data_IF_111822886028
#
_entry.id   IF_111822886028
#
_cell.length_a   1.000
_cell.length_b   1.000
_cell.length_c   1.000
_cell.angle_alpha   90.00
_cell.angle_beta   90.00
_cell.angle_gamma   90.00
#
_symmetry.space_group_name_H-M   'P 1'
#
loop_
_entity.id
_entity.type
_entity.pdbx_description
1 polymer ?
#
# COMPACT_ATOMS: atom_id res chain seq x y z
N UNK A 1 -68.43 4.15 -7.20
CA UNK A 1 -67.11 3.18 -7.28
C UNK A 1 -66.78 3.45 -6.44
N UNK A 2 -66.49 2.84 -4.81
CA UNK A 2 -65.60 3.48 -3.62
C UNK A 2 -64.16 2.77 -4.11
N UNK A 3 -63.02 3.01 -3.85
CA UNK A 3 -61.86 2.62 -4.05
C UNK A 3 -61.34 2.73 -2.05
N UNK A 4 -60.95 1.69 -2.18
CA UNK A 4 -60.55 1.59 -0.46
C UNK A 4 -59.15 1.87 -0.27
N UNK A 5 -58.47 2.56 0.52
CA UNK A 5 -56.90 2.35 1.01
C UNK A 5 -56.80 1.05 1.25
N UNK A 6 -55.35 0.86 1.28
CA UNK A 6 -54.91 -0.78 2.42
C UNK A 6 -53.77 0.26 3.44
N UNK A 7 -54.47 -0.35 4.56
CA UNK A 7 -54.09 0.02 5.66
C UNK A 7 -53.07 -0.89 5.81
N UNK A 8 -52.06 0.18 6.13
CA UNK A 8 -50.61 -0.51 6.96
C UNK A 8 -50.24 -1.17 8.52
N UNK A 9 -49.91 -2.41 8.68
CA UNK A 9 -49.72 -2.75 10.06
C UNK A 9 -48.25 -2.37 10.69
N UNK A 10 -48.51 -1.70 11.68
CA UNK A 10 -47.94 -1.17 12.98
C UNK A 10 -46.89 -2.53 13.11
N UNK A 11 -46.27 -2.64 13.45
CA UNK A 11 -44.81 -3.24 14.79
C UNK A 11 -44.46 -2.92 15.83
N UNK A 12 -44.33 -3.81 16.61
CA UNK A 12 -44.38 -3.14 18.12
C UNK A 12 -42.47 -3.61 18.01
N UNK A 13 -42.11 -2.50 18.90
CA UNK A 13 -41.00 -2.23 19.55
C UNK A 13 -40.59 -3.82 20.41
N UNK A 14 -39.65 -4.68 20.24
CA UNK A 14 -39.42 -5.94 20.79
C UNK A 14 -38.13 -5.14 21.73
N UNK A 15 -37.40 -5.01 22.68
CA UNK A 15 -36.47 -4.77 23.61
C UNK A 15 -35.70 -5.65 24.30
N UNK A 16 -34.65 -6.37 24.10
CA UNK A 16 -34.07 -7.67 24.80
C UNK A 16 -33.43 -6.98 25.57
N UNK A 17 -33.49 -6.41 27.17
CA UNK A 17 -32.84 -6.86 28.06
C UNK A 17 -32.69 -7.94 28.45
N UNK A 18 -31.74 -8.54 28.32
CA UNK A 18 -31.15 -10.48 29.60
C UNK A 18 -29.80 -9.76 29.46
N UNK A 19 -29.27 -9.50 31.23
CA UNK A 19 -29.15 -10.63 32.24
C UNK A 19 -27.99 -11.58 31.95
N UNK A 20 -26.76 -11.43 31.76
CA UNK A 20 -26.05 -12.30 32.32
C UNK A 20 -25.37 -12.41 33.61
N UNK A 21 -26.02 -13.50 34.83
CA UNK A 21 -25.70 -13.43 36.06
C UNK A 21 -23.83 -14.04 36.11
N UNK A 22 -23.13 -13.59 37.11
CA UNK A 22 -22.46 -14.65 37.74
C UNK A 22 -23.00 -15.91 38.28
N UNK A 23 -21.90 -16.91 38.07
CA UNK A 23 -21.64 -18.60 38.79
C UNK A 23 -20.73 -18.71 38.75
N UNK A 24 -19.74 -18.94 39.53
CA UNK A 24 -18.47 -19.82 40.41
C UNK A 24 -19.13 -20.89 40.50
N UNK A 25 -18.39 -21.75 39.70
CA UNK A 25 -18.03 -23.06 40.68
C UNK A 25 -16.77 -23.83 40.17
N UNK A 26 -16.17 -24.57 41.26
CA UNK A 26 -14.63 -25.69 41.13
C UNK A 26 -15.45 -27.00 40.39
N UNK A 27 -14.35 -27.33 39.47
CA UNK A 27 -13.88 -28.64 40.03
C UNK A 27 -12.73 -29.36 39.41
N UNK A 28 -11.63 -29.39 40.01
CA UNK A 28 -10.88 -30.60 39.68
C UNK A 28 -10.63 -32.27 38.94
N UNK A 29 -10.20 -32.35 38.00
CA UNK A 29 -9.46 -33.95 38.45
C UNK A 29 -8.39 -34.12 38.14
N UNK A 30 -7.94 -34.29 39.35
CA UNK A 30 -6.51 -35.59 39.52
C UNK A 30 -6.68 -36.26 38.70
N UNK A 31 -5.98 -36.45 37.23
CA UNK A 31 -5.44 -38.06 36.77
C UNK A 31 -3.66 -38.07 36.55
N UNK A 32 -3.15 -38.55 37.25
CA UNK A 32 -2.26 -39.58 37.41
C UNK A 32 -2.09 -40.00 35.94
N UNK A 33 -1.10 -40.04 35.13
CA UNK A 33 -0.82 -40.63 34.57
C UNK A 33 1.12 -40.58 34.05
N UNK A 34 1.76 -41.93 35.10
CA UNK A 34 2.83 -42.03 34.40
C UNK A 34 3.26 -43.06 33.14
N UNK A 35 4.09 -41.98 32.18
CA UNK A 35 4.54 -42.79 31.04
C UNK A 35 5.86 -42.44 30.93
N UNK A 36 6.50 -43.81 31.43
CA UNK A 36 8.29 -44.08 31.23
C UNK A 36 9.14 -44.18 29.79
N UNK A 37 10.14 -42.95 30.27
CA UNK A 37 11.15 -42.68 29.27
C UNK A 37 11.06 -43.80 27.90
N UNK A 38 11.65 -43.56 26.84
CA UNK A 38 12.32 -44.52 25.44
C UNK A 38 13.20 -43.40 25.07
N UNK A 39 14.23 -43.00 25.38
CA UNK A 39 15.05 -42.81 24.74
C UNK A 39 15.79 -43.04 23.23
N UNK A 40 15.53 -42.28 22.03
CA UNK A 40 16.17 -42.65 20.77
C UNK A 40 16.72 -41.77 20.11
N UNK A 41 17.65 -40.52 19.90
CA UNK A 41 18.16 -40.19 18.86
C UNK A 41 18.45 -41.15 17.90
N UNK A 42 18.20 -40.37 16.77
CA UNK A 42 18.88 -40.45 15.08
C UNK A 42 20.31 -39.43 14.95
N UNK A 43 21.34 -39.77 14.51
CA UNK A 43 22.08 -38.80 14.27
C UNK A 43 21.90 -38.68 13.10
N UNK A 44 21.55 -37.69 12.53
CA UNK A 44 21.49 -36.62 11.19
C UNK A 44 22.61 -35.96 11.11
N UNK A 45 23.51 -36.95 9.98
CA UNK A 45 24.92 -36.46 9.35
C UNK A 45 24.03 -35.70 7.77
N UNK A 46 24.10 -34.30 8.11
CA UNK A 46 24.24 -33.44 6.85
C UNK A 46 25.92 -33.34 6.30
N UNK A 47 25.62 -34.24 5.32
CA UNK A 47 26.72 -34.21 4.19
C UNK A 47 26.42 -32.93 3.26
N UNK A 48 27.53 -31.89 3.82
CA UNK A 48 27.56 -30.48 2.58
C UNK A 48 28.44 -31.15 1.56
N UNK A 49 27.98 -31.20 -0.06
CA UNK A 49 29.24 -31.38 -0.52
C UNK A 49 29.65 -29.59 -1.35
N UNK A 50 30.55 -29.34 -1.09
CA UNK A 50 31.78 -28.12 -1.69
C UNK A 50 31.51 -28.49 -3.11
N UNK A 51 30.64 -27.01 -3.48
CA UNK A 51 30.84 -26.91 -4.77
C UNK A 51 31.86 -25.71 -5.28
N UNK A 52 32.66 -25.31 -5.47
CA UNK A 52 33.56 -24.55 -5.64
C UNK A 52 32.80 -23.96 -6.94
N UNK A 53 32.13 -22.99 -7.24
CA UNK A 53 31.48 -22.12 -8.52
C UNK A 53 32.94 -21.11 -8.53
N UNK A 54 33.42 -21.36 -9.65
CA UNK A 54 34.52 -20.05 -10.35
C UNK A 54 33.50 -18.91 -10.22
N UNK A 55 34.09 -17.43 -10.06
CA UNK A 55 33.52 -16.55 -10.89
C UNK A 55 33.70 -15.96 -11.69
N UNK A 56 32.53 -16.07 -13.47
CA UNK A 56 32.54 -15.68 -14.33
C UNK A 56 33.55 -13.82 -14.89
N UNK A 57 34.37 -13.90 -15.55
CA UNK A 57 34.82 -12.79 -15.55
C UNK A 57 34.00 -11.34 -16.13
N UNK A 58 34.21 -9.95 -15.21
CA UNK A 58 33.42 -9.09 -15.22
C UNK A 58 33.15 -8.82 -16.78
N UNK A 59 32.46 -8.25 -17.82
CA UNK A 59 32.60 -7.86 -18.50
C UNK A 59 32.40 -6.69 -18.56
N UNK A 60 33.25 -5.26 -18.18
CA UNK A 60 32.71 -3.80 -18.28
C UNK A 60 31.75 -3.50 -19.46
N UNK A 61 30.75 -2.99 -18.76
CA UNK A 61 30.13 -1.51 -19.57
C UNK A 61 29.94 -0.36 -18.65
N UNK A 62 31.28 0.31 -19.10
CA UNK A 62 31.46 1.73 -18.45
C UNK A 62 29.98 2.34 -19.40
N UNK A 63 29.17 2.57 -18.61
CA UNK A 63 28.06 3.81 -18.89
C UNK A 63 28.33 4.87 -18.21
N UNK A 64 29.13 5.97 -18.93
CA UNK A 64 29.92 7.21 -17.83
C UNK A 64 27.86 7.75 -18.00
N UNK A 65 27.35 7.94 -17.37
CA UNK A 65 25.81 9.24 -17.17
C UNK A 65 26.89 10.09 -16.56
N UNK A 66 27.08 11.21 -17.15
CA UNK A 66 27.90 12.36 -16.61
C UNK A 66 26.32 12.94 -16.18
N UNK A 67 25.78 13.29 -15.03
CA UNK A 67 24.97 14.02 -14.63
C UNK A 67 24.75 14.92 -14.25
N UNK A 68 25.07 16.39 -15.17
CA UNK A 68 25.18 17.62 -14.66
C UNK A 68 23.46 18.15 -13.89
N UNK A 69 23.84 18.32 -12.84
CA UNK A 69 22.86 18.93 -11.83
C UNK A 69 22.97 20.13 -12.52
N UNK A 70 21.46 20.90 -12.01
CA UNK A 70 21.41 22.02 -12.27
C UNK A 70 22.09 22.91 -11.35
N UNK A 71 22.12 24.05 -11.04
CA UNK A 71 22.50 24.83 -9.75
C UNK A 71 21.18 25.57 -9.13
N UNK A 72 21.08 25.33 -8.03
CA UNK A 72 20.47 26.56 -7.08
C UNK A 72 20.73 27.95 -7.08
N UNK A 73 19.39 28.23 -7.76
CA UNK A 73 18.76 29.90 -7.56
C UNK A 73 17.46 29.41 -7.00
N UNK A 74 17.03 29.83 -6.25
CA UNK A 74 16.86 31.32 -5.78
C UNK A 74 15.50 32.00 -5.87
N UNK A 75 14.79 32.31 -5.00
CA UNK A 75 13.41 32.72 -4.70
C UNK A 75 13.03 33.83 -5.68
N UNK A 76 11.76 33.77 -6.12
CA UNK A 76 10.85 34.86 -6.41
C UNK A 76 9.42 34.27 -6.73
N UNK A 77 8.45 35.00 -5.66
CA UNK A 77 7.12 34.56 -5.56
C UNK A 77 6.35 35.81 -6.62
N UNK A 78 6.22 35.60 -7.71
CA UNK A 78 5.00 36.32 -8.61
C UNK A 78 4.42 35.65 -9.62
N UNK A 79 3.06 35.55 -8.63
CA UNK A 79 1.57 34.69 -8.90
C UNK A 79 0.92 35.16 -10.42
N UNK A 80 1.23 34.66 -11.31
CA UNK A 80 0.46 34.74 -12.32
C UNK A 80 -0.91 33.89 -12.25
N UNK A 81 -2.04 33.90 -11.89
CA UNK A 81 -3.39 34.04 -12.34
C UNK A 81 -3.31 32.99 -13.29
N UNK A 82 -3.50 31.41 -13.13
CA UNK A 82 -3.83 29.84 -13.64
C UNK A 82 -4.78 30.45 -14.61
N UNK A 83 -5.47 31.62 -15.61
CA UNK A 83 -6.30 31.05 -15.98
C UNK A 83 -7.03 29.89 -16.38
N UNK A 84 -8.59 29.47 -15.54
CA UNK A 84 -9.13 28.41 -16.20
C UNK A 84 -9.35 28.31 -17.35
N UNK A 85 -9.00 26.98 -17.83
CA UNK A 85 -9.28 26.51 -19.93
C UNK A 85 -10.38 27.12 -19.65
N UNK A 86 -11.33 28.56 -19.98
CA UNK A 86 -12.44 28.51 -20.86
C UNK A 86 -12.33 27.87 -22.35
N UNK A 87 -13.84 27.06 -22.54
CA UNK A 87 -14.08 27.46 -23.76
C UNK A 87 -13.95 28.10 -24.46
N UNK A 88 -13.03 28.65 -25.48
CA UNK A 88 -13.17 30.23 -25.94
C UNK A 88 -14.16 29.91 -27.09
N UNK A 89 -15.37 30.24 -27.10
CA UNK A 89 -16.06 30.41 -28.09
C UNK A 89 -15.30 31.53 -28.48
N UNK A 90 -14.94 32.05 -30.09
CA UNK A 90 -14.45 32.93 -30.56
C UNK A 90 -15.27 33.90 -30.32
N UNK A 91 -14.78 35.81 -29.98
CA UNK A 91 -15.66 36.46 -30.07
C UNK A 91 -16.66 36.94 -31.46
N UNK A 92 -18.01 36.97 -31.38
CA UNK A 92 -18.62 37.54 -32.51
C UNK A 92 -18.21 38.62 -33.26
N UNK A 93 -17.30 38.59 -34.24
CA UNK A 93 -16.47 39.24 -35.20
C UNK A 93 -14.84 39.22 -35.21
N UNK A 94 -14.76 38.20 -35.02
CA UNK A 94 -13.50 37.16 -35.38
C UNK A 94 -13.46 37.07 -36.92
N UNK A 95 -12.71 37.35 -37.70
CA UNK A 95 -12.49 37.42 -39.45
C UNK A 95 -12.44 35.77 -39.40
N UNK A 96 -13.41 35.07 -40.22
CA UNK A 96 -13.05 33.59 -40.72
C UNK A 96 -11.43 33.21 -41.38
N UNK A 97 -10.88 33.29 -40.73
CA UNK A 97 -9.21 32.49 -41.61
C UNK A 97 -10.31 31.16 -42.99
N UNK A 98 -10.47 31.80 -44.08
CA UNK A 98 -10.63 31.27 -45.30
C UNK A 98 -9.72 30.78 -45.38
N UNK A 99 -8.92 29.28 -44.99
CA UNK A 99 -7.95 28.82 -45.29
C UNK A 99 -8.30 28.64 -46.94
N UNK A 100 -8.13 29.41 -47.96
CA UNK A 100 -7.65 29.31 -49.06
C UNK A 100 -6.16 28.74 -49.32
N UNK A 101 -5.69 27.84 -48.96
CA UNK A 101 -4.80 26.99 -48.98
C UNK A 101 -5.13 25.97 -50.16
N UNK A 102 -4.66 26.11 -51.45
CA UNK A 102 -5.09 25.17 -52.86
C UNK A 102 -3.52 23.66 -51.83
N UNK A 103 -4.22 22.79 -52.34
CA UNK A 103 -3.11 21.45 -52.04
C UNK A 103 -1.99 21.40 -52.44
N UNK A 104 -1.07 21.80 -51.99
CA UNK A 104 0.16 21.41 -52.50
C UNK A 104 0.56 20.59 -53.51
N UNK A 105 0.04 20.33 -55.17
CA UNK A 105 0.22 19.55 -56.35
C UNK A 105 1.36 18.54 -55.57
N UNK A 106 0.86 16.85 -56.15
CA UNK A 106 1.58 16.25 -55.75
C UNK A 106 3.12 16.30 -56.83
N UNK A 107 4.28 16.11 -56.00
CA UNK A 107 5.29 16.19 -57.39
C UNK A 107 5.02 14.88 -58.67
N UNK A 108 5.31 15.52 -59.47
CA UNK A 108 4.88 14.14 -61.33
C UNK A 108 6.00 13.14 -61.09
N UNK A 109 5.77 12.28 -60.08
CA UNK A 109 7.09 11.38 -60.32
C UNK A 109 6.81 10.49 -61.82
N UNK A 110 8.37 10.47 -62.40
CA UNK A 110 9.01 10.22 -63.26
C UNK A 110 8.93 8.32 -62.80
N UNK A 111 8.03 7.76 -63.93
CA UNK A 111 7.70 6.18 -63.87
C UNK A 111 9.26 5.54 -64.51
N UNK A 112 9.74 5.60 -63.10
CA UNK A 112 10.86 4.22 -63.39
C UNK A 112 10.04 2.97 -63.58
N UNK A 113 10.85 2.25 -64.50
CA UNK A 113 10.05 0.83 -64.72
C UNK A 113 11.04 -0.12 -63.61
N UNK A 114 10.47 -0.51 -62.40
CA UNK A 114 10.77 -1.59 -61.29
C UNK A 114 10.43 -2.74 -61.78
N UNK A 115 11.27 -3.89 -61.84
CA UNK A 115 11.12 -5.39 -62.70
C UNK A 115 10.31 -5.61 -61.73
N UNK A 116 8.60 -6.51 -62.01
CA UNK A 116 7.91 -6.93 -61.41
C UNK A 116 8.41 -8.59 -60.97
N UNK A 117 8.59 -8.56 -59.91
CA UNK A 117 9.05 -9.85 -58.82
C UNK A 117 7.84 -10.27 -58.31
N UNK A 118 6.88 -10.74 -58.93
CA UNK A 118 5.40 -10.86 -58.47
C UNK A 118 5.14 -12.23 -57.96
N UNK A 119 5.95 -13.17 -57.12
CA UNK A 119 5.58 -14.21 -56.91
C UNK A 119 5.66 -14.63 -55.23
N UNK A 120 6.37 -13.86 -54.17
CA UNK A 120 6.78 -13.60 -52.94
C UNK A 120 6.55 -12.64 -51.78
N UNK A 121 5.59 -11.74 -52.68
CA UNK A 121 5.34 -10.69 -51.83
C UNK A 121 4.14 -10.95 -51.54
N UNK A 122 2.91 -11.83 -51.52
CA UNK A 122 1.78 -11.47 -50.98
C UNK A 122 1.61 -11.99 -49.98
N UNK A 123 2.59 -13.23 -49.10
CA UNK A 123 2.89 -13.88 -47.95
C UNK A 123 3.29 -12.81 -46.39
N UNK A 124 4.12 -11.63 -47.37
CA UNK A 124 5.44 -10.99 -46.41
C UNK A 124 3.88 -10.17 -46.45
N UNK A 125 3.35 -9.79 -47.24
CA UNK A 125 1.84 -8.40 -47.37
C UNK A 125 0.78 -8.82 -45.82
N UNK A 126 0.30 -9.91 -46.45
CA UNK A 126 -0.44 -10.73 -45.36
C UNK A 126 0.21 -10.60 -43.65
N UNK A 127 1.36 -10.82 -43.17
CA UNK A 127 1.83 -10.84 -42.43
C UNK A 127 2.13 -9.88 -41.71
N UNK A 128 2.45 -8.80 -42.75
CA UNK A 128 2.58 -7.04 -42.43
C UNK A 128 0.97 -6.49 -42.10
N UNK A 129 0.35 -6.84 -42.66
CA UNK A 129 -1.30 -6.44 -42.22
C UNK A 129 -1.59 -6.99 -41.28
N UNK A 130 -1.31 -8.83 -40.68
CA UNK A 130 -1.68 -8.82 -39.87
C UNK A 130 -0.97 -8.47 -38.69
N UNK A 131 0.10 -8.21 -38.22
CA UNK A 131 0.71 -7.32 -37.11
C UNK A 131 0.61 -6.10 -36.92
N UNK A 132 -0.14 -5.17 -38.18
CA UNK A 132 -0.54 -4.10 -37.99
C UNK A 132 -2.12 -4.16 -37.25
N UNK A 133 -2.97 -4.94 -37.56
CA UNK A 133 -3.81 -5.03 -37.35
C UNK A 133 -4.18 -5.56 -35.65
N UNK A 134 -3.04 -6.60 -35.60
CA UNK A 134 -2.74 -6.35 -33.73
C UNK A 134 -2.38 -5.56 -33.24
N UNK A 135 -1.38 -4.51 -33.45
CA UNK A 135 -1.21 -3.66 -33.21
C UNK A 135 -2.49 -2.39 -32.97
N UNK A 136 -2.81 -2.80 -34.25
CA UNK A 136 -4.38 -1.60 -33.47
C UNK A 136 -4.98 -1.90 -33.17
N UNK A 137 -5.42 -3.18 -32.45
CA UNK A 137 -6.07 -3.97 -32.11
C UNK A 137 -5.96 -4.02 -30.36
N UNK A 138 -4.41 -3.58 -29.99
CA UNK A 138 -3.85 -3.52 -28.78
C UNK A 138 -3.79 -2.40 -28.03
N UNK A 139 -3.55 -1.36 -29.65
CA UNK A 139 -3.74 0.03 -28.89
C UNK A 139 -4.91 1.00 -28.72
N UNK A 140 -6.18 0.28 -28.96
CA UNK A 140 -7.23 0.35 -29.17
C UNK A 140 -7.97 -0.08 -27.73
N UNK A 141 -7.57 -1.69 -27.53
CA UNK A 141 -7.54 -1.89 -26.10
C UNK A 141 -6.84 -1.15 -24.92
N UNK A 142 -5.61 -0.49 -25.16
CA UNK A 142 -5.42 0.22 -24.02
C UNK A 142 -5.70 1.48 -23.49
N UNK A 143 -6.42 2.07 -24.81
CA UNK A 143 -7.38 3.36 -24.85
C UNK A 143 -8.34 3.02 -24.11
N UNK A 144 -9.05 2.24 -24.50
CA UNK A 144 -10.43 1.64 -23.64
C UNK A 144 -10.01 1.61 -22.39
N UNK A 145 -9.16 0.38 -21.73
CA UNK A 145 -8.62 0.61 -20.75
C UNK A 145 -8.69 1.77 -19.89
N UNK A 146 -7.45 2.56 -20.63
CA UNK A 146 -7.53 4.02 -20.03
C UNK A 146 -8.36 4.91 -19.75
N UNK A 147 -9.48 4.78 -20.83
CA UNK A 147 -10.95 5.57 -20.42
C UNK A 147 -11.57 5.02 -19.38
N UNK A 148 -11.67 3.70 -19.59
CA UNK A 148 -12.73 3.18 -18.42
C UNK A 148 -12.02 3.25 -16.55
N UNK A 149 -10.28 3.06 -17.03
CA UNK A 149 -9.59 3.50 -15.69
C UNK A 149 -9.73 5.03 -14.92
N UNK A 150 -9.85 6.05 -15.70
CA UNK A 150 -10.25 7.29 -15.48
C UNK A 150 -11.45 7.53 -15.25
N UNK A 151 -12.61 6.99 -16.14
CA UNK A 151 -14.15 6.68 -15.86
C UNK A 151 -14.35 6.51 -13.70
N UNK A 152 -13.47 5.03 -13.56
CA UNK A 152 -13.69 4.81 -12.79
C UNK A 152 -12.85 5.57 -11.33
N UNK A 153 -12.08 6.12 -11.56
CA UNK A 153 -11.35 7.50 -11.02
C UNK A 153 -12.13 8.92 -10.63
N UNK A 154 -12.89 8.67 -11.96
CA UNK A 154 -13.74 10.02 -11.82
C UNK A 154 -15.11 9.66 -11.11
N UNK A 155 -15.65 8.37 -10.78
CA UNK A 155 -16.22 7.83 -10.36
C UNK A 155 -16.26 8.09 -8.70
N UNK A 156 -14.92 7.29 -8.64
CA UNK A 156 -14.73 7.31 -6.93
C UNK A 156 -14.21 9.03 -6.29
N UNK A 157 -14.17 10.32 -6.98
CA UNK A 157 -13.29 11.02 -6.44
C UNK A 157 -14.68 12.07 -6.76
N UNK A 158 -15.82 11.60 -7.49
CA UNK A 158 -17.21 12.73 -7.06
C UNK A 158 -17.59 11.69 -6.05
N UNK A 159 -18.23 10.55 -5.63
CA UNK A 159 -18.52 9.48 -4.30
C UNK A 159 -17.90 10.60 -2.92
N UNK A 160 -16.45 10.64 -3.31
CA UNK A 160 -15.31 11.36 -2.14
C UNK A 160 -15.70 12.71 -1.97
N UNK A 161 -16.28 13.56 -2.54
CA UNK A 161 -16.43 14.58 -2.63
C UNK A 161 -18.39 14.64 -2.03
N UNK A 162 -18.98 13.66 -1.95
CA UNK A 162 -20.44 13.52 -1.46
C UNK A 162 -21.06 13.39 -2.46
N UNK A 163 -20.68 13.21 -3.75
CA UNK A 163 -21.78 13.11 -5.04
C UNK A 163 -22.47 11.48 -4.61
N UNK A 164 -23.75 11.63 -5.41
CA UNK A 164 -24.32 10.69 -5.62
C UNK A 164 -24.58 10.12 -7.05
N UNK A 165 -24.11 8.83 -7.30
CA UNK A 165 -24.00 8.35 -8.87
C UNK A 165 -25.44 8.58 -9.32
N UNK A 166 -25.40 8.53 -10.76
CA UNK A 166 -26.86 8.36 -11.87
C UNK A 166 -26.63 6.82 -12.63
N UNK A 167 -27.75 6.43 -12.71
CA UNK A 167 -28.11 5.24 -13.61
C UNK A 167 -28.58 5.81 -15.58
N UNK A 168 -27.95 4.99 -16.30
CA UNK A 168 -28.37 5.25 -17.30
C UNK A 168 -29.42 6.18 -17.91
N UNK A 169 -30.74 5.56 -16.68
CA UNK A 169 -31.89 6.41 -16.99
C UNK A 169 -31.29 8.37 -15.74
N UNK A 170 -30.76 8.83 -15.64
CA UNK A 170 -30.06 9.81 -14.80
C UNK A 170 -30.98 9.75 -13.68
N UNK A 171 -31.76 8.83 -12.66
CA UNK A 171 -31.81 8.33 -11.78
C UNK A 171 -30.74 8.22 -10.75
N UNK A 172 -31.03 8.29 -9.12
CA UNK A 172 -29.60 8.51 -8.00
C UNK A 172 -29.91 7.08 -7.85
N UNK A 173 -28.31 6.76 -8.27
CA UNK A 173 -28.33 5.08 -7.92
C UNK A 173 -27.43 4.72 -6.59
N UNK A 174 -28.14 4.73 -5.54
CA UNK A 174 -27.72 4.50 -4.25
C UNK A 174 -27.23 3.41 -3.77
N UNK A 175 -27.31 1.98 -4.50
CA UNK A 175 -26.80 0.67 -3.95
C UNK A 175 -25.68 1.33 -4.69
N UNK A 176 -25.37 1.39 -5.85
CA UNK A 176 -23.80 1.66 -6.06
C UNK A 176 -22.58 2.82 -5.45
N UNK A 177 -23.15 4.34 -5.02
CA UNK A 177 -23.10 5.14 -4.73
C UNK A 177 -22.89 4.81 -3.07
N UNK A 178 -23.48 3.39 -2.56
CA UNK A 178 -22.64 3.25 -1.10
C UNK A 178 -21.68 2.04 -1.02
N UNK A 179 -22.12 1.14 -2.36
CA UNK A 179 -20.50 0.04 -2.42
C UNK A 179 -19.46 0.86 -2.69
N UNK A 180 -19.72 2.14 -3.47
CA UNK A 180 -18.27 2.82 -3.69
C UNK A 180 -18.05 3.43 -2.60
N UNK A 181 -18.98 3.91 -1.52
CA UNK A 181 -18.27 5.03 -0.83
C UNK A 181 -17.75 3.66 0.81
N UNK A 182 -18.60 2.07 0.86
CA UNK A 182 -18.05 1.47 1.79
C UNK A 182 -15.96 0.81 0.88
N UNK A 183 -15.82 0.56 -0.23
CA UNK A 183 -14.99 0.56 -0.92
C UNK A 183 -13.63 1.29 -0.54
N UNK A 184 -14.38 2.70 -0.45
CA UNK A 184 -13.24 4.31 -0.05
C UNK A 184 -13.01 3.54 1.42
N UNK A 185 -13.90 3.71 2.12
CA UNK A 185 -13.78 3.56 3.86
C UNK A 185 -12.42 2.79 3.81
N UNK A 186 -12.75 1.01 3.20
CA UNK A 186 -11.56 0.75 3.47
C UNK A 186 -10.25 1.14 3.13
N UNK A 187 -10.40 1.00 1.97
CA UNK A 187 -9.18 1.81 1.10
C UNK A 187 -8.39 2.94 1.77
N UNK A 188 -9.17 3.36 2.79
CA UNK A 188 -8.63 4.52 3.45
C UNK A 188 -8.34 4.15 4.99
N UNK A 189 -9.14 3.36 5.33
CA UNK A 189 -8.49 2.08 5.96
C UNK A 189 -6.98 1.67 6.23
N UNK A 190 -7.27 0.89 4.91
CA UNK A 190 -6.12 0.17 4.71
C UNK A 190 -4.93 0.82 4.43
N UNK A 191 -4.84 1.83 3.89
CA UNK A 191 -4.05 3.32 3.43
C UNK A 191 -3.32 3.53 4.91
N UNK A 192 -4.00 4.08 5.77
CA UNK A 192 -3.69 4.26 6.99
C UNK A 192 -2.96 3.35 8.18
N UNK A 193 -3.13 2.25 7.83
CA UNK A 193 -2.71 1.36 8.48
C UNK A 193 -0.96 1.30 7.54
N UNK A 194 -1.13 1.03 6.48
CA UNK A 194 0.11 0.74 5.81
C UNK A 194 0.72 2.01 6.29
N UNK A 195 0.30 3.40 5.84
CA UNK A 195 1.69 4.81 6.28
C UNK A 195 1.46 4.88 7.54
N UNK A 196 0.79 4.30 8.85
CA UNK A 196 1.57 3.88 10.32
C UNK A 196 2.66 3.00 10.53
N UNK A 197 2.58 1.75 9.51
CA UNK A 197 3.64 0.84 9.51
C UNK A 197 4.96 1.35 8.79
N UNK A 198 4.79 2.19 7.71
CA UNK A 198 6.11 2.46 6.71
C UNK A 198 6.75 3.90 7.92
N UNK A 199 5.64 4.59 8.83
CA UNK A 199 6.21 5.54 9.67
C UNK A 199 7.24 5.03 10.24
N UNK A 200 6.76 3.62 11.01
CA UNK A 200 7.51 2.82 12.06
C UNK A 200 8.69 2.38 11.66
N UNK A 201 8.20 1.33 10.70
CA UNK A 201 9.98 1.28 9.44
C UNK A 201 10.84 1.70 9.11
N UNK A 202 10.14 3.63 8.83
CA UNK A 202 11.29 4.36 8.42
C UNK A 202 12.14 4.69 9.77
N UNK A 203 11.57 5.28 10.94
CA UNK A 203 11.71 5.56 12.19
C UNK A 203 12.90 4.83 12.82
N UNK A 204 12.65 3.17 12.38
CA UNK A 204 13.23 2.18 13.48
C UNK A 204 14.30 2.29 12.32
N UNK A 205 14.31 2.31 11.19
CA UNK A 205 15.84 2.35 10.08
C UNK A 205 17.05 3.62 10.43
N UNK A 206 16.27 4.99 11.12
CA UNK A 206 16.59 5.96 11.54
C UNK A 206 17.28 5.49 12.36
N UNK A 207 16.86 4.89 13.72
CA UNK A 207 17.39 4.63 14.72
C UNK A 207 18.51 3.88 14.99
N UNK A 208 18.21 2.94 14.13
CA UNK A 208 19.68 2.09 13.85
C UNK A 208 20.78 2.53 12.91
N UNK A 209 20.57 3.18 12.15
CA UNK A 209 21.29 3.92 11.12
C UNK A 209 22.22 5.29 12.15
N UNK A 210 21.72 5.34 13.26
CA UNK A 210 22.51 6.27 14.26
C UNK A 210 22.31 8.03 14.07
N UNK A 211 21.38 8.15 12.90
CA UNK A 211 21.04 9.03 12.18
C UNK A 211 19.66 9.89 13.12
N UNK A 212 20.02 9.56 14.57
CA UNK A 212 18.90 10.28 15.64
C UNK A 212 19.83 11.83 15.36
N UNK A 213 18.69 12.48 14.70
CA UNK A 213 18.37 13.90 14.66
C UNK A 213 19.84 15.31 14.84
N UNK A 214 20.91 14.57 15.79
CA UNK A 214 21.94 15.48 15.90
C UNK A 214 23.13 15.31 15.10
N UNK A 215 23.38 15.59 14.52
CA UNK A 215 24.71 16.51 14.08
C UNK A 215 25.13 17.10 14.98
N UNK A 216 25.96 15.93 16.34
CA UNK A 216 26.03 16.82 17.45
C UNK A 216 26.21 15.70 18.71
N UNK A 217 26.02 14.55 18.03
CA UNK A 217 26.24 13.51 19.96
C UNK A 217 24.63 13.75 20.79
N UNK A 218 23.09 14.33 20.03
CA UNK A 218 22.05 14.42 20.63
C UNK A 218 21.80 12.86 21.32
N UNK A 219 21.59 12.80 22.65
CA UNK A 219 21.18 11.91 23.39
C UNK A 219 19.54 11.40 22.76
N UNK A 220 19.69 9.99 23.12
CA UNK A 220 18.00 9.68 22.64
C UNK A 220 17.21 9.45 24.23
N UNK A 221 15.91 9.67 23.84
CA UNK A 221 14.87 10.27 24.46
C UNK A 221 13.70 8.86 24.56
N UNK A 222 13.31 8.51 25.64
CA UNK A 222 12.17 7.81 25.51
C UNK A 222 11.16 7.78 24.48
N UNK A 223 11.10 9.22 24.07
CA UNK A 223 9.81 9.11 23.18
C UNK A 223 10.52 9.06 21.66
N UNK A 224 12.06 9.19 21.26
CA UNK A 224 12.10 9.08 20.12
C UNK A 224 12.52 7.76 19.68
N UNK A 225 12.68 6.67 20.56
CA UNK A 225 12.24 5.27 19.83
C UNK A 225 11.00 5.23 19.74
N UNK A 226 10.93 4.56 18.25
CA UNK A 226 9.33 3.98 17.66
C UNK A 226 8.92 2.87 18.26
N UNK A 227 8.35 3.21 19.79
CA UNK A 227 7.61 1.93 20.24
C UNK A 227 6.21 1.50 19.08
N UNK A 228 6.35 0.32 19.37
CA UNK A 228 4.90 -0.30 18.37
C UNK A 228 3.75 0.17 18.89
N UNK A 229 3.04 1.06 18.78
CA UNK A 229 1.85 1.86 19.28
C UNK A 229 1.52 3.10 18.80
N UNK A 230 0.16 3.05 18.63
CA UNK A 230 -0.14 4.22 18.08
C UNK A 230 -1.02 5.01 18.82
N UNK A 231 0.39 6.21 19.10
CA UNK A 231 -0.37 7.39 19.63
C UNK A 231 -0.58 8.96 19.22
N UNK A 232 -0.76 8.50 17.96
CA UNK A 232 -1.46 9.71 16.91
C UNK A 232 -0.32 11.00 17.39
N UNK A 233 -0.52 12.30 17.32
CA UNK A 233 0.48 12.84 17.85
C UNK A 233 0.54 13.36 19.60
N UNK A 234 -0.09 12.60 20.01
CA UNK A 234 0.80 12.34 21.70
C UNK A 234 1.94 12.05 22.04
N UNK A 235 2.50 12.42 23.25
CA UNK A 235 4.02 11.98 23.74
C UNK A 235 3.52 10.39 24.21
N UNK A 236 4.59 9.66 23.72
CA UNK A 236 4.87 8.27 24.31
C UNK A 236 5.01 8.05 25.21
N UNK A 237 4.38 7.55 26.68
CA UNK A 237 4.86 7.02 27.93
C UNK A 237 4.13 5.69 28.10
N UNK A 238 5.49 5.53 29.05
CA UNK A 238 5.56 3.66 29.32
C UNK A 238 3.61 3.09 29.47
N UNK A 239 2.65 3.93 29.92
CA UNK A 239 1.58 3.02 30.31
C UNK A 239 0.65 3.21 28.62
N UNK A 240 1.10 3.88 27.59
CA UNK A 240 0.45 3.66 26.49
C UNK A 240 1.49 1.94 25.83
N UNK A 241 1.95 1.41 26.62
CA UNK A 241 2.82 -0.01 25.59
C UNK A 241 2.09 -1.36 26.65
N UNK A 242 0.60 -0.89 27.02
CA UNK A 242 -0.09 -1.99 27.38
C UNK A 242 -0.34 -3.27 26.21
N UNK A 243 -0.62 -4.36 26.63
CA UNK A 243 -0.49 -5.53 25.58
C UNK A 243 -1.37 -5.68 24.44
N UNK A 244 -2.18 -4.25 24.53
CA UNK A 244 -3.87 -4.56 23.68
C UNK A 244 -3.07 -3.48 22.43
N UNK A 245 -2.53 -3.07 22.71
CA UNK A 245 -2.24 -1.77 22.06
C UNK A 245 -0.82 -2.22 20.97
N UNK A 246 -0.35 -2.92 21.73
CA UNK A 246 1.22 -3.44 21.32
C UNK A 246 0.94 -4.80 19.70
N UNK A 247 -0.34 -5.21 20.38
CA UNK A 247 -1.15 -6.51 19.45
C UNK A 247 -2.19 -5.73 18.43
N UNK A 248 -2.23 -4.59 18.60
CA UNK A 248 -3.40 -4.04 17.67
C UNK A 248 -2.62 -3.58 16.97
N UNK A 249 -0.98 -2.75 17.20
CA UNK A 249 -0.58 -2.07 15.79
C UNK A 249 0.06 -3.14 15.21
N UNK A 250 0.96 -4.64 15.78
CA UNK A 250 1.90 -5.04 14.86
C UNK A 250 0.55 -6.33 14.29
N UNK A 251 -0.62 -6.57 14.31
CA UNK A 251 -1.12 -7.36 14.14
C UNK A 251 -2.69 -6.91 12.88
N UNK A 252 -2.68 -5.17 13.02
CA UNK A 252 -3.93 -4.55 12.59
C UNK A 252 -3.13 -4.41 10.64
N UNK A 253 -1.87 -4.43 10.44
CA UNK A 253 -1.19 -3.98 9.33
C UNK A 253 -1.16 -5.86 8.66
N UNK A 254 -1.55 -6.59 9.15
CA UNK A 254 -1.51 -7.57 8.37
C UNK A 254 -3.31 -8.35 8.07
N UNK A 255 -4.30 -7.34 8.45
CA UNK A 255 -5.95 -7.00 7.64
C UNK A 255 -5.87 -6.87 6.24
N UNK A 256 -4.54 -5.83 5.91
CA UNK A 256 -4.25 -5.24 4.66
C UNK A 256 -4.69 -6.26 3.60
N UNK A 257 -5.63 -5.85 2.49
CA UNK A 257 -5.47 -6.62 1.46
C UNK A 257 -4.57 -7.06 0.63
N UNK A 258 -3.98 -7.85 0.05
CA UNK A 258 -2.40 -8.48 -0.22
C UNK A 258 -1.25 -8.35 0.45
N UNK A 259 -1.53 -8.29 2.02
CA UNK A 259 -0.41 -8.75 3.01
C UNK A 259 0.04 -10.27 2.76
N UNK A 260 1.44 -10.19 1.79
CA UNK A 260 2.02 -11.33 2.30
C UNK A 260 2.27 -11.99 3.48
N UNK A 261 2.73 -11.54 4.81
CA UNK A 261 3.69 -11.75 5.93
C UNK A 261 2.80 -12.44 6.52
N UNK A 262 3.20 -13.59 7.02
CA UNK A 262 1.57 -14.13 8.15
C UNK A 262 2.48 -13.57 9.13
N UNK A 263 1.07 -13.92 10.23
CA UNK A 263 1.44 -13.35 11.92
C UNK A 263 2.63 -14.11 12.69
N UNK A 264 3.15 -15.41 12.33
CA UNK A 264 4.09 -16.00 12.54
C UNK A 264 5.23 -15.13 11.98
N UNK A 265 5.83 -14.55 11.04
CA UNK A 265 6.73 -13.84 10.57
C UNK A 265 6.48 -12.78 11.40
N UNK A 266 5.75 -11.69 11.35
CA UNK A 266 5.77 -10.90 11.87
C UNK A 266 6.01 -10.99 13.69
N UNK A 267 5.48 -11.49 14.38
CA UNK A 267 5.77 -11.54 15.07
C UNK A 267 7.39 -12.18 15.64
N UNK A 268 7.97 -13.03 15.01
CA UNK A 268 9.10 -13.34 15.04
C UNK A 268 10.55 -12.30 14.74
N UNK A 269 10.00 -11.25 13.31
CA UNK A 269 10.78 -10.57 13.43
C UNK A 269 10.71 -9.33 14.54
N UNK A 270 9.86 -8.87 15.01
CA UNK A 270 9.25 -8.36 15.96
C UNK A 270 10.37 -8.46 16.91
N UNK A 271 10.32 -10.29 17.72
CA UNK A 271 11.16 -10.30 18.40
C UNK A 271 12.28 -10.34 18.20
N UNK A 272 12.53 -10.29 17.70
CA UNK A 272 14.25 -10.66 17.02
C UNK A 272 14.47 -8.79 17.01
N UNK A 273 13.91 -8.21 16.32
CA UNK A 273 14.27 -6.62 16.55
C UNK A 273 14.05 -5.85 18.10
N UNK A 274 13.30 -5.93 19.14
CA UNK A 274 13.16 -6.01 20.38
C UNK A 274 14.17 -6.80 21.24
N UNK A 275 15.04 -7.11 20.77
CA UNK A 275 16.06 -8.68 21.85
C UNK A 275 16.76 -8.01 22.33
N UNK A 276 17.20 -8.01 23.81
CA UNK A 276 17.70 -6.99 24.58
C UNK A 276 19.47 -7.07 24.06
N UNK A 277 19.64 -7.63 23.20
CA UNK A 277 20.97 -7.70 22.27
C UNK A 277 20.92 -6.18 21.43
N UNK A 278 20.45 -6.82 20.67
CA UNK A 278 20.02 -5.49 19.89
C UNK A 278 19.79 -3.77 20.51
N UNK A 279 19.34 -3.69 21.31
CA UNK A 279 18.53 -2.95 22.18
C UNK A 279 19.81 -2.24 23.00
N UNK A 280 21.04 -2.83 23.36
CA UNK A 280 21.99 -2.80 23.74
C UNK A 280 22.71 -1.27 23.56
N UNK A 281 22.59 -1.27 22.30
CA UNK A 281 23.31 -0.78 21.10
C UNK A 281 22.59 0.78 20.91
N UNK A 282 21.37 0.70 21.23
CA UNK A 282 20.04 1.88 21.34
C UNK A 282 20.59 2.34 22.92
N UNK A 283 20.58 1.84 23.92
CA UNK A 283 20.81 1.82 25.04
C UNK A 283 21.91 3.18 25.41
N UNK A 284 23.15 2.44 24.76
CA UNK A 284 24.24 3.39 24.98
C UNK A 284 24.27 5.18 24.58
N UNK A 285 23.40 4.48 23.60
CA UNK A 285 23.13 6.70 23.17
C UNK A 285 21.68 7.19 23.48
N UNK A 286 20.78 6.36 24.84
CA UNK A 286 19.86 7.06 25.63
C UNK A 286 20.46 7.77 26.83
N UNK A 287 19.94 9.19 26.45
CA UNK A 287 19.94 10.27 27.95
C UNK A 287 19.58 9.41 29.07
N UNK A 288 20.51 9.60 29.87
CA UNK A 288 21.03 8.92 31.67
C UNK A 288 19.77 8.60 32.35
N UNK A 289 18.90 10.21 32.33
CA UNK A 289 17.40 10.09 32.93
C UNK A 289 16.72 9.08 32.25
N UNK A 290 16.55 8.80 30.96
CA UNK A 290 15.34 7.88 30.27
C UNK A 290 16.08 6.36 30.53
N UNK A 291 17.34 6.22 31.01
CA UNK A 291 17.58 4.52 30.35
C UNK A 291 16.80 3.83 31.24
N UNK A 292 16.43 3.91 32.16
CA UNK A 292 15.71 2.89 32.91
C UNK A 292 14.01 3.01 32.06
N UNK A 293 14.01 3.98 31.91
CA UNK A 293 12.40 3.92 31.66
C UNK A 293 12.38 3.26 29.91
N UNK A 294 12.95 3.44 29.25
CA UNK A 294 13.58 2.82 28.04
C UNK A 294 13.68 1.04 28.23
N UNK A 295 14.78 0.82 29.18
CA UNK A 295 14.91 -0.77 29.59
C UNK A 295 13.25 -1.34 29.63
N UNK A 296 12.56 -0.67 30.73
CA UNK A 296 11.15 -1.08 31.51
C UNK A 296 10.42 -1.03 29.88
N UNK A 297 10.47 -0.02 29.06
CA UNK A 297 9.72 -0.44 28.17
C UNK A 297 10.14 -1.52 27.23
N UNK A 298 11.16 -1.29 26.68
CA UNK A 298 11.37 -2.95 26.18
C UNK A 298 10.67 -4.07 26.89
N UNK A 299 11.25 -4.16 27.69
CA UNK A 299 10.57 -5.29 28.91
C UNK A 299 9.17 -5.64 28.70
N UNK A 300 8.63 -4.81 28.85
CA UNK A 300 7.04 -4.43 28.56
C UNK A 300 6.76 -5.39 27.29
N UNK A 301 7.41 -4.66 25.78
CA UNK A 301 7.11 -4.80 24.47
C UNK A 301 7.87 -6.46 24.04
N UNK A 302 8.65 -6.71 24.66
CA UNK A 302 9.11 -8.23 24.77
C UNK A 302 8.49 -9.18 25.39
N UNK A 303 7.93 -8.96 26.61
CA UNK A 303 6.93 -9.55 27.16
C UNK A 303 5.46 -9.77 26.53
N UNK A 304 4.96 -8.90 26.15
CA UNK A 304 3.60 -8.80 25.17
C UNK A 304 4.19 -10.07 23.61
N UNK A 305 5.14 -9.43 23.07
CA UNK A 305 5.70 -10.60 22.00
C UNK A 305 5.46 -11.53 22.42
N UNK A 306 5.98 -12.00 23.60
CA UNK A 306 6.21 -13.74 24.22
C UNK A 306 4.80 -14.67 24.53
N UNK A 307 4.29 -13.24 25.02
CA UNK A 307 2.57 -13.59 25.02
C UNK A 307 2.04 -14.04 23.53
N UNK A 308 2.15 -12.97 23.05
CA UNK A 308 1.56 -13.25 21.43
C UNK A 308 2.17 -14.78 20.47
N UNK A 309 3.07 -14.93 20.71
CA UNK A 309 3.77 -15.90 20.18
C UNK A 309 3.86 -16.68 20.57
N UNK A 310 3.36 -17.20 21.82
CA UNK A 310 2.50 -18.41 22.76
C UNK A 310 1.73 -18.80 22.21
N UNK A 311 0.52 -17.85 22.00
CA UNK A 311 -1.19 -17.75 21.78
C UNK A 311 -1.12 -17.99 20.37
N UNK A 312 0.35 -18.39 19.60
CA UNK A 312 -0.01 -18.83 17.95
C UNK A 312 0.92 -20.53 18.08
N UNK A 313 1.11 -20.62 18.70
CA UNK A 313 1.62 -22.26 18.49
C UNK A 313 0.62 -23.23 19.32
N UNK A 314 -0.15 -23.00 20.23
CA UNK A 314 -1.41 -23.55 20.85
C UNK A 314 -2.40 -23.46 19.85
#
# INVERSE_FOLDING_TARGET
>A
MMNANPSTPSRPFSNPQNFWTSATSNSSPTSSRDFQLKSTSPPFSFNTPSLNSTPPPSSGWASSSSSKGPPPNGFSPLSEPRTLGYFAFPPPGSPSFVANASPPEPPVAQSQNVPSSSAGTDAQQEDLWAARVKRDEELHRQRVAREEAEARRGEEDWVRSGGVLRDAEGRRDEVRTRAVREELRLRDVEARLMRRWERYEREWRRLQAGDGNGRGGEKLRFGDIPWPVDVGEEVVELRHLAVHRVTEFLLEGLKVRGCKVTRRERLRSSLLRWHPDKMTAVLTRVEKEDVEMVRQGVRVVVECLQLLHAGVQG
#
